data_IF_913149573393
#
_entry.id   IF_913149573393
#
_cell.length_a   1.000
_cell.length_b   1.000
_cell.length_c   1.000
_cell.angle_alpha   90.00
_cell.angle_beta   90.00
_cell.angle_gamma   90.00
#
_symmetry.space_group_name_H-M   'P 1'
#
loop_
_entity.id
_entity.type
_entity.pdbx_description
1 polymer ?
#
# COMPACT_ATOMS: atom_id res chain seq x y z
N UNK A 1 8.15 13.94 0.66
CA UNK A 1 7.27 12.92 0.86
C UNK A 1 6.79 13.25 -1.01
N UNK A 2 6.26 14.82 -1.14
CA UNK A 2 5.81 14.91 -2.10
C UNK A 2 5.95 14.06 -4.04
N UNK A 3 7.41 13.48 -3.93
CA UNK A 3 7.44 12.80 -5.30
C UNK A 3 7.05 11.55 -5.39
N UNK A 4 6.98 10.74 -4.60
CA UNK A 4 6.54 9.60 -4.59
C UNK A 4 5.20 9.30 -4.54
N UNK A 5 4.25 10.24 -3.96
CA UNK A 5 2.54 10.24 -4.17
C UNK A 5 2.55 10.67 -5.76
N UNK A 6 3.27 11.16 -6.23
CA UNK A 6 3.05 12.05 -7.44
C UNK A 6 3.37 10.93 -8.86
N UNK A 7 4.80 10.56 -8.44
CA UNK A 7 5.48 9.15 -9.45
C UNK A 7 4.40 7.96 -9.46
N UNK A 8 3.61 7.68 -8.65
CA UNK A 8 2.49 6.69 -8.50
C UNK A 8 1.39 7.25 -9.22
N UNK A 9 0.61 8.24 -9.37
CA UNK A 9 -0.06 8.91 -10.41
C UNK A 9 0.14 8.72 -11.43
N UNK A 10 1.40 8.90 -11.60
CA UNK A 10 1.69 9.26 -12.90
C UNK A 10 2.07 7.83 -13.60
N UNK A 11 2.25 6.78 -13.29
CA UNK A 11 2.41 5.15 -13.31
C UNK A 11 0.85 4.92 -13.61
N UNK A 12 -0.12 5.17 -12.95
CA UNK A 12 -1.30 4.73 -12.84
C UNK A 12 -1.92 5.31 -13.79
N UNK A 13 -1.96 7.10 -14.16
CA UNK A 13 -2.56 7.79 -15.40
C UNK A 13 -1.71 7.18 -16.57
N UNK A 14 -0.83 6.42 -16.80
CA UNK A 14 -0.09 5.94 -17.79
C UNK A 14 -1.06 4.48 -18.33
N UNK A 15 -1.12 4.06 -17.52
CA UNK A 15 -1.75 2.94 -17.19
C UNK A 15 -3.33 2.72 -17.43
N UNK A 16 -3.96 4.15 -17.41
CA UNK A 16 -5.29 4.50 -18.03
C UNK A 16 -6.60 4.81 -16.99
N UNK A 17 -5.64 5.06 -15.73
CA UNK A 17 -6.56 5.01 -14.65
C UNK A 17 -6.74 6.47 -14.18
N UNK A 18 -8.09 6.24 -14.56
CA UNK A 18 -8.38 7.80 -14.22
C UNK A 18 -8.90 8.17 -13.02
N UNK A 19 -9.40 7.62 -12.10
CA UNK A 19 -10.41 7.21 -10.94
C UNK A 19 -9.95 6.13 -10.51
N UNK A 20 -10.16 6.34 -9.02
CA UNK A 20 -9.71 5.06 -7.99
C UNK A 20 -10.91 4.74 -6.88
N UNK A 21 -11.56 3.99 -7.27
CA UNK A 21 -12.92 3.71 -6.18
C UNK A 21 -12.17 3.47 -4.95
N UNK A 22 -12.67 4.41 -3.82
CA UNK A 22 -12.20 3.98 -2.54
C UNK A 22 -13.45 3.73 -1.47
N UNK A 23 -13.60 2.44 -0.52
CA UNK A 23 -14.73 2.19 0.20
C UNK A 23 -14.14 2.28 1.49
N UNK A 24 -14.69 2.97 2.50
CA UNK A 24 -13.74 4.14 3.81
C UNK A 24 -15.15 3.31 4.56
N UNK A 25 -14.53 3.07 5.50
CA UNK A 25 -15.48 2.11 6.90
C UNK A 25 -14.93 3.18 8.06
N UNK A 26 -15.84 3.89 8.99
CA UNK A 26 -15.76 4.97 10.12
C UNK A 26 -16.01 3.76 11.28
N UNK A 27 -15.80 4.44 11.81
CA UNK A 27 -15.91 4.14 13.78
C UNK A 27 -17.31 5.07 14.07
N UNK A 28 -18.09 4.47 15.42
CA UNK A 28 -19.37 5.62 15.91
C UNK A 28 -18.62 7.29 16.22
N UNK A 29 -17.48 7.37 16.41
CA UNK A 29 -16.79 8.69 17.01
C UNK A 29 -16.00 9.44 15.76
N UNK A 30 -16.40 8.74 14.22
CA UNK A 30 -16.16 9.36 13.02
C UNK A 30 -14.20 9.01 12.85
N UNK A 31 -13.78 8.17 13.67
CA UNK A 31 -12.30 7.93 13.50
C UNK A 31 -12.01 6.80 12.29
N UNK A 32 -11.32 6.98 11.62
CA UNK A 32 -11.42 5.74 10.21
C UNK A 32 -10.89 4.57 11.12
N UNK A 33 -11.31 3.18 10.52
CA UNK A 33 -11.39 2.01 10.90
C UNK A 33 -10.92 1.29 9.38
N UNK A 34 -10.91 1.00 8.65
CA UNK A 34 -10.52 0.67 6.93
C UNK A 34 -10.85 1.76 5.93
N UNK A 35 -9.71 1.21 5.35
CA UNK A 35 -9.79 1.66 3.57
C UNK A 35 -9.68 0.38 3.05
N UNK A 36 -10.43 0.31 1.97
CA UNK A 36 -9.92 -0.53 0.86
C UNK A 36 -10.06 0.10 -0.54
N UNK A 37 -9.35 0.14 -1.32
CA UNK A 37 -9.13 0.75 -2.75
C UNK A 37 -8.42 -0.24 -3.78
N UNK A 38 -9.08 0.01 -4.70
CA UNK A 38 -8.67 -1.30 -6.13
C UNK A 38 -8.12 -0.44 -7.51
N UNK A 39 -7.24 -0.66 -7.41
CA UNK A 39 -7.02 0.37 -8.83
C UNK A 39 -7.23 -1.04 -9.99
N UNK A 40 -7.76 -0.61 -11.16
CA UNK A 40 -8.27 -1.48 -12.30
C UNK A 40 -7.53 -0.82 -13.16
N UNK A 41 -7.09 -1.52 -14.24
CA UNK A 41 -6.91 -0.59 -15.73
C UNK A 41 -7.79 -1.42 -16.52
N UNK A 42 -7.46 -1.03 -17.70
CA UNK A 42 -8.07 -1.90 -19.18
C UNK A 42 -7.96 -3.06 -19.42
N UNK A 43 -5.94 -3.40 -18.70
CA UNK A 43 -5.25 -4.80 -18.79
C UNK A 43 -5.59 -5.95 -17.60
N UNK A 44 -6.58 -5.34 -16.49
CA UNK A 44 -6.79 -5.84 -15.32
C UNK A 44 -6.24 -5.10 -13.75
N UNK A 45 -6.93 -6.07 -12.99
CA UNK A 45 -6.46 -4.88 -11.30
C UNK A 45 -5.00 -4.87 -11.29
N UNK A 46 -4.18 -3.80 -11.18
CA UNK A 46 -3.34 -3.58 -11.07
C UNK A 46 -2.48 -3.36 -9.41
N UNK A 47 -3.58 -3.38 -8.40
CA UNK A 47 -3.31 -3.34 -6.82
C UNK A 47 -4.99 -3.14 -6.34
N UNK A 48 -4.47 -4.22 -4.94
CA UNK A 48 -5.63 -3.90 -4.03
C UNK A 48 -5.44 -3.78 -2.82
N UNK A 49 -5.29 -3.07 -1.92
CA UNK A 49 -5.32 -2.66 -0.75
C UNK A 49 -5.97 -2.19 0.07
N UNK A 50 -5.63 -2.98 1.30
CA UNK A 50 -6.53 -2.90 2.57
C UNK A 50 -5.63 -2.50 3.59
N UNK A 51 -6.09 -1.29 4.60
CA UNK A 51 -5.83 -0.84 5.61
C UNK A 51 -6.50 -0.37 6.91
N UNK A 52 -6.42 -0.96 7.93
CA UNK A 52 -7.25 -1.66 9.41
C UNK A 52 -6.41 -1.21 10.36
N UNK A 53 -6.44 -1.34 11.43
CA UNK A 53 -5.95 -0.85 12.81
C UNK A 53 -4.77 -0.05 13.12
N UNK A 54 -5.94 0.83 12.88
CA UNK A 54 -5.54 2.48 13.09
C UNK A 54 -4.90 2.55 14.38
N UNK A 55 -3.50 3.17 14.53
CA UNK A 55 -3.09 3.47 15.59
C UNK A 55 -2.89 2.14 16.72
N UNK A 56 -3.07 0.75 16.46
CA UNK A 56 -2.18 -0.44 16.98
C UNK A 56 -0.92 -0.50 16.91
N UNK A 57 -0.40 -1.00 18.55
CA UNK A 57 0.44 -0.95 18.21
C UNK A 57 1.01 -2.20 17.90
N UNK A 58 2.22 -1.81 16.67
CA UNK A 58 2.92 -3.48 16.48
C UNK A 58 4.06 -3.53 16.72
N UNK A 59 4.12 -4.58 17.31
CA UNK A 59 5.45 -5.11 17.46
C UNK A 59 6.51 -5.84 16.40
N UNK A 60 7.16 -5.04 16.18
CA UNK A 60 8.69 -5.19 15.28
C UNK A 60 9.73 -5.95 16.27
N UNK A 61 9.89 -7.17 15.77
CA UNK A 61 10.95 -8.55 15.95
C UNK A 61 11.45 -8.66 14.80
N UNK A 62 13.19 -8.74 15.06
CA UNK A 62 14.08 -8.94 13.60
C UNK A 62 13.36 -10.13 13.10
N UNK A 63 13.71 -9.99 12.30
CA UNK A 63 13.61 -11.40 11.26
C UNK A 63 14.68 -12.71 11.89
N UNK A 64 14.29 -13.97 11.54
CA UNK A 64 15.08 -15.03 11.90
C UNK A 64 16.33 -15.12 11.24
N UNK A 65 17.53 -15.49 11.89
CA UNK A 65 18.99 -15.40 11.49
C UNK A 65 19.09 -15.87 10.53
N UNK A 66 18.54 -16.92 9.68
CA UNK A 66 18.56 -17.42 8.79
C UNK A 66 17.92 -17.21 7.87
N UNK A 67 17.00 -16.51 7.66
CA UNK A 67 16.40 -15.73 6.68
C UNK A 67 16.79 -14.06 6.46
N UNK A 68 17.42 -13.45 7.33
CA UNK A 68 18.79 -12.41 6.85
C UNK A 68 19.70 -12.60 6.05
N UNK A 69 19.81 -12.28 4.57
CA UNK A 69 21.07 -12.31 3.69
C UNK A 69 21.69 -11.01 3.43
N UNK A 70 22.89 -11.32 4.33
CA UNK A 70 23.98 -9.90 3.89
C UNK A 70 23.50 -8.80 2.44
N UNK A 71 23.42 -7.80 2.32
CA UNK A 71 23.16 -7.19 0.94
C UNK A 71 24.96 -7.41 0.17
N UNK A 72 25.22 -7.98 0.67
CA UNK A 72 27.14 -8.16 0.59
C UNK A 72 27.24 -9.52 -0.83
N UNK A 73 26.26 -10.34 0.21
CA UNK A 73 25.86 -11.80 -0.80
C UNK A 73 24.82 -12.03 -2.24
N UNK A 74 24.24 -10.49 -2.35
CA UNK A 74 23.41 -10.47 -3.58
C UNK A 74 23.86 -10.36 -4.85
N UNK A 75 25.38 -9.47 -4.74
CA UNK A 75 26.07 -9.22 -5.50
C UNK A 75 25.46 -7.89 -6.16
N UNK A 76 26.37 -7.18 -6.68
CA UNK A 76 26.12 -5.46 -7.83
C UNK A 76 24.92 -6.04 -8.68
#
# INVERSE_FOLDING_TARGET
>A
SDGAEADSARQLAAQGVTEIPLTVWLEDNDLLRRIDFTADSAAGALATRTTYDWSAEVDVSPPPADEVVSATDLGP
#
